data_IF_033715512201
#
_entry.id   IF_033715512201
#
_cell.length_a   1.000
_cell.length_b   1.000
_cell.length_c   1.000
_cell.angle_alpha   90.00
_cell.angle_beta   90.00
_cell.angle_gamma   90.00
#
_symmetry.space_group_name_H-M   'P 1'
#
loop_
_entity.id
_entity.type
_entity.pdbx_description
1 polymer ?
#
# COMPACT_ATOMS: atom_id res chain seq x y z
N UNK A 1 41.98 -32.24 -22.33
CA UNK A 1 41.38 -30.68 -22.51
C UNK A 1 39.92 -30.33 -23.39
N UNK A 2 39.25 -31.71 -23.51
CA UNK A 2 37.97 -31.18 -24.17
C UNK A 2 37.31 -31.57 -22.45
N UNK A 3 37.54 -32.31 -22.23
CA UNK A 3 37.02 -32.34 -20.60
C UNK A 3 36.74 -30.92 -19.63
N UNK A 4 37.87 -30.04 -19.88
CA UNK A 4 38.32 -29.03 -18.92
C UNK A 4 37.42 -27.75 -19.87
N UNK A 5 37.00 -27.95 -21.02
CA UNK A 5 35.92 -26.79 -22.16
C UNK A 5 34.50 -27.39 -21.65
N UNK A 6 34.10 -28.66 -21.49
CA UNK A 6 32.82 -29.05 -21.03
C UNK A 6 32.08 -28.20 -19.64
N UNK A 7 33.53 -28.10 -18.84
CA UNK A 7 33.09 -27.92 -17.54
C UNK A 7 32.87 -26.03 -17.51
N UNK A 8 33.97 -25.91 -18.40
CA UNK A 8 33.48 -24.13 -18.53
C UNK A 8 32.17 -24.03 -19.02
N UNK A 9 31.90 -25.03 -20.04
CA UNK A 9 30.48 -23.92 -20.55
C UNK A 9 29.40 -24.30 -19.90
N UNK A 10 28.96 -25.80 -19.00
CA UNK A 10 28.29 -26.04 -18.15
C UNK A 10 27.98 -24.68 -16.38
N UNK A 11 29.26 -24.07 -16.12
CA UNK A 11 29.84 -22.77 -15.50
C UNK A 11 28.97 -21.84 -16.44
N UNK A 12 29.26 -21.38 -17.59
CA UNK A 12 28.57 -20.36 -18.30
C UNK A 12 27.22 -20.53 -18.41
N UNK A 13 26.88 -21.55 -18.78
CA UNK A 13 25.76 -21.71 -18.85
C UNK A 13 24.61 -21.13 -17.44
N UNK A 14 25.14 -22.20 -16.30
CA UNK A 14 24.57 -21.69 -14.98
C UNK A 14 24.97 -19.93 -14.51
N UNK A 15 25.94 -19.17 -14.80
CA UNK A 15 25.90 -18.15 -14.43
C UNK A 15 25.15 -17.11 -15.38
N UNK A 16 24.46 -18.04 -16.74
CA UNK A 16 23.54 -17.01 -17.60
C UNK A 16 22.63 -17.27 -17.02
N UNK A 17 21.65 -18.13 -16.90
CA UNK A 17 20.68 -18.78 -15.94
C UNK A 17 20.40 -18.43 -14.59
N UNK A 18 21.40 -17.56 -13.68
CA UNK A 18 21.13 -17.27 -12.72
C UNK A 18 21.70 -15.53 -12.57
N UNK A 19 20.22 -15.08 -13.62
CA UNK A 19 19.61 -13.93 -13.34
C UNK A 19 18.36 -13.69 -12.70
N UNK A 20 18.43 -13.03 -11.43
CA UNK A 20 17.30 -13.28 -10.58
C UNK A 20 16.28 -11.92 -11.20
N UNK A 21 15.53 -12.21 -11.42
CA UNK A 21 14.25 -11.45 -11.55
C UNK A 21 14.53 -9.77 -11.47
N UNK A 22 14.78 -9.21 -12.61
CA UNK A 22 15.37 -7.48 -12.63
C UNK A 22 14.09 -7.04 -11.84
N UNK A 23 13.76 -7.15 -10.36
CA UNK A 23 12.62 -6.50 -9.42
C UNK A 23 13.07 -4.76 -9.28
N UNK A 24 12.37 -4.26 -9.98
CA UNK A 24 12.68 -2.92 -9.57
C UNK A 24 12.08 -2.55 -8.02
N UNK A 25 12.72 -1.57 -7.22
CA UNK A 25 12.13 -1.16 -6.28
C UNK A 25 11.04 -0.09 -5.45
N UNK A 26 10.38 -0.29 -5.35
CA UNK A 26 9.37 1.14 -5.00
C UNK A 26 9.77 1.40 -3.67
N UNK A 27 10.71 2.83 -3.80
CA UNK A 27 10.53 3.70 -3.00
C UNK A 27 9.74 4.57 -2.18
N UNK A 28 9.01 5.08 -2.59
CA UNK A 28 7.43 5.64 -2.37
C UNK A 28 6.57 4.98 -1.21
N UNK A 29 6.95 4.94 -0.26
CA UNK A 29 6.29 4.18 0.98
C UNK A 29 5.70 5.12 1.87
N UNK A 30 3.98 5.35 2.06
CA UNK A 30 2.91 6.43 2.87
C UNK A 30 2.51 5.23 3.87
N UNK A 31 2.40 5.54 5.13
CA UNK A 31 2.04 4.83 5.95
C UNK A 31 0.82 6.03 6.87
N UNK A 32 -0.29 5.28 6.46
CA UNK A 32 -1.93 6.05 7.38
C UNK A 32 -2.31 5.28 8.40
N UNK A 33 -1.62 5.59 9.72
CA UNK A 33 -2.15 5.09 10.96
C UNK A 33 -3.53 5.80 11.58
N UNK A 34 -4.36 5.17 11.62
CA UNK A 34 -5.89 6.05 12.42
C UNK A 34 -5.43 5.90 13.93
N UNK A 35 -4.45 7.19 13.65
CA UNK A 35 -3.91 7.93 14.80
C UNK A 35 -3.62 7.28 16.22
N UNK A 36 -2.48 6.87 16.30
CA UNK A 36 -1.38 7.32 17.60
C UNK A 36 -2.03 8.72 17.95
N UNK A 37 -2.81 8.84 19.53
CA UNK A 37 -3.22 10.15 19.64
C UNK A 37 -2.80 11.30 18.57
N UNK A 38 -4.18 11.54 18.56
CA UNK A 38 -3.78 13.31 17.79
C UNK A 38 -4.51 14.13 19.83
N UNK A 39 -3.20 14.90 19.85
CA UNK A 39 -3.53 15.54 20.83
C UNK A 39 -4.42 16.64 21.08
N UNK A 40 -4.92 17.04 21.77
CA UNK A 40 -5.80 18.26 21.88
C UNK A 40 -4.80 18.94 20.76
N UNK A 41 -3.63 19.73 21.34
CA UNK A 41 -2.64 20.25 20.47
C UNK A 41 -2.93 20.37 19.09
N UNK A 42 -2.58 18.75 19.02
CA UNK A 42 -2.57 18.89 16.82
C UNK A 42 -4.18 19.18 16.80
N UNK A 43 -5.28 19.04 17.02
CA UNK A 43 -6.23 19.34 16.21
C UNK A 43 -6.39 20.62 16.38
N UNK A 44 -6.02 21.98 17.69
CA UNK A 44 -5.95 23.20 17.97
C UNK A 44 -4.88 23.82 16.24
N UNK A 45 -3.93 23.62 16.25
CA UNK A 45 -2.75 24.14 15.17
C UNK A 45 -3.11 24.12 13.66
N UNK A 46 -3.88 23.71 12.95
CA UNK A 46 -4.44 23.42 11.83
C UNK A 46 -5.58 24.76 11.46
N UNK A 47 -5.22 25.90 10.50
CA UNK A 47 -5.63 26.64 9.86
C UNK A 47 -7.36 26.08 9.60
N UNK A 48 -7.66 25.02 9.06
CA UNK A 48 -9.11 24.38 8.81
C UNK A 48 -9.75 24.22 9.72
N UNK A 49 -9.44 23.72 11.13
CA UNK A 49 -9.99 23.57 12.08
C UNK A 49 -11.30 24.69 13.03
N UNK A 50 -10.73 25.71 12.53
CA UNK A 50 -11.73 26.67 13.04
C UNK A 50 -12.87 26.75 12.28
N UNK A 51 -12.84 26.63 10.78
CA UNK A 51 -13.37 26.50 9.52
C UNK A 51 -14.97 25.93 10.22
N UNK A 52 -14.51 24.33 10.98
CA UNK A 52 -15.14 23.33 11.10
C UNK A 52 -16.52 23.86 12.96
N UNK A 53 -17.71 24.25 12.04
CA UNK A 53 -18.59 23.62 13.41
C UNK A 53 -18.75 23.13 14.64
N UNK A 54 -19.08 23.79 16.18
CA UNK A 54 -18.75 22.99 17.46
C UNK A 54 -19.50 21.84 17.23
N UNK A 55 -20.43 21.19 16.93
CA UNK A 55 -20.72 20.13 16.61
C UNK A 55 -20.38 19.37 15.63
N UNK A 56 -19.22 20.06 14.94
CA UNK A 56 -18.24 18.88 13.69
C UNK A 56 -17.27 18.29 14.70
N UNK A 57 -16.70 19.27 15.20
CA UNK A 57 -15.39 19.04 16.13
C UNK A 57 -15.85 18.10 16.97
N UNK A 58 -17.20 18.06 18.10
CA UNK A 58 -17.33 17.56 18.70
C UNK A 58 -17.76 16.36 18.26
N UNK A 59 -17.95 15.74 17.51
CA UNK A 59 -18.49 14.71 16.25
C UNK A 59 -16.95 13.65 16.01
N UNK A 60 -15.93 14.91 15.80
CA UNK A 60 -14.54 14.30 15.20
C UNK A 60 -14.04 13.87 16.65
N UNK A 61 -13.88 14.70 17.54
CA UNK A 61 -13.32 14.01 18.84
C UNK A 61 -14.08 12.50 19.41
N UNK A 62 -15.28 12.89 19.62
CA UNK A 62 -16.32 11.53 19.85
C UNK A 62 -15.81 10.15 19.19
N UNK A 63 -15.64 10.33 17.97
CA UNK A 63 -15.07 9.24 16.42
C UNK A 63 -13.84 9.00 17.36
N UNK A 64 -12.99 9.81 17.18
CA UNK A 64 -11.75 9.84 17.60
C UNK A 64 -10.94 8.82 19.14
N UNK A 65 -11.80 9.37 20.01
CA UNK A 65 -11.97 8.49 21.44
C UNK A 65 -12.74 7.42 21.11
N UNK A 66 -13.54 6.98 20.43
CA UNK A 66 -14.42 6.11 20.21
C UNK A 66 -13.65 4.66 19.38
N UNK A 67 -12.34 5.19 18.47
CA UNK A 67 -11.53 4.76 17.82
C UNK A 67 -9.99 4.07 18.43
N UNK A 68 -9.62 4.95 19.87
CA UNK A 68 -9.11 4.77 20.50
C UNK A 68 -9.29 3.83 21.51
N UNK A 69 -10.66 4.01 22.23
CA UNK A 69 -10.95 2.29 23.30
C UNK A 69 -11.06 1.27 22.27
N UNK A 70 -11.63 1.43 21.07
CA UNK A 70 -11.64 0.25 20.43
C UNK A 70 -10.31 -0.37 20.31
N UNK A 71 -9.30 0.56 19.69
CA UNK A 71 -8.00 -0.16 19.73
C UNK A 71 -7.11 -0.95 20.91
N UNK A 72 -7.60 -0.33 22.02
CA UNK A 72 -6.90 -0.46 23.21
C UNK A 72 -7.85 -1.73 23.79
N UNK A 73 -9.34 -2.26 23.50
CA UNK A 73 -10.29 -3.36 23.86
C UNK A 73 -9.70 -4.25 22.68
N UNK A 74 -9.36 -4.16 21.65
CA UNK A 74 -8.67 -5.65 20.97
C UNK A 74 -8.20 -6.34 21.24
N UNK A 75 -8.63 -7.36 21.34
CA UNK A 75 -8.22 -8.67 21.62
C UNK A 75 -7.72 -9.75 20.97
N UNK A 76 -7.28 -9.02 19.52
CA UNK A 76 -7.01 -9.88 18.28
C UNK A 76 -5.19 -10.29 19.01
N UNK A 77 -4.83 -11.46 18.91
CA UNK A 77 -3.31 -11.89 19.06
C UNK A 77 -2.50 -11.83 17.82
N UNK A 78 -2.78 -12.01 16.72
CA UNK A 78 -2.26 -11.41 15.83
C UNK A 78 -2.59 -10.38 14.84
N UNK A 79 -1.68 -9.58 14.14
CA UNK A 79 -1.84 -9.17 13.13
C UNK A 79 -1.69 -9.38 11.98
N UNK A 80 -2.97 -9.10 11.26
CA UNK A 80 -3.01 -9.58 9.70
C UNK A 80 -2.83 -8.68 8.40
N UNK A 81 -1.82 -9.46 7.75
CA UNK A 81 -1.45 -8.62 6.54
C UNK A 81 -2.50 -8.58 5.45
N UNK A 82 -3.09 -7.69 5.27
CA UNK A 82 -4.17 -7.72 3.64
C UNK A 82 -3.52 -7.01 2.44
N UNK A 83 -3.73 -7.52 1.78
CA UNK A 83 -3.21 -6.99 0.15
C UNK A 83 -4.46 -6.32 -0.44
N UNK A 84 -4.22 -5.38 -0.66
CA UNK A 84 -5.07 -4.79 -1.95
C UNK A 84 -4.72 -3.99 -3.47
N UNK A 85 -5.31 -4.87 -4.41
CA UNK A 85 -5.21 -4.58 -5.48
C UNK A 85 -5.82 -5.99 -6.48
N UNK A 86 -4.91 -6.10 -7.87
CA UNK A 86 -5.20 -7.07 -8.65
C UNK A 86 -4.67 -8.43 -8.18
N UNK A 87 -4.82 -9.84 -8.34
CA UNK A 87 -4.44 -11.28 -8.13
C UNK A 87 -2.92 -10.98 -8.68
N UNK A 88 -2.28 -11.50 -7.39
CA UNK A 88 -0.76 -11.51 -7.32
C UNK A 88 -0.39 -12.70 -6.82
N UNK A 89 1.30 -12.91 -7.42
CA UNK A 89 2.14 -13.96 -6.25
C UNK A 89 2.88 -12.94 -5.60
N UNK A 90 2.69 -12.89 -3.90
CA UNK A 90 3.22 -12.00 -2.70
C UNK A 90 4.23 -13.26 -2.45
N UNK A 91 5.54 -12.64 -2.58
CA UNK A 91 6.28 -13.19 -1.62
C UNK A 91 6.83 -12.23 -0.50
N UNK A 92 6.71 -12.08 0.97
CA UNK A 92 7.15 -11.44 1.92
C UNK A 92 8.22 -11.91 2.81
N UNK A 93 9.65 -11.27 3.19
CA UNK A 93 10.96 -11.63 3.86
C UNK A 93 10.61 -10.93 4.69
N UNK A 94 11.32 -11.36 6.08
CA UNK A 94 12.23 -10.73 7.13
C UNK A 94 13.05 -11.11 7.43
N UNK A 95 14.05 -9.99 7.62
CA UNK A 95 15.89 -10.77 7.73
C UNK A 95 16.26 -11.72 7.06
N UNK A 96 15.34 -11.67 5.30
CA UNK A 96 16.40 -12.63 4.23
C UNK A 96 15.62 -13.54 4.82
N UNK A 97 14.78 -14.23 5.11
CA UNK A 97 14.12 -15.21 5.71
C UNK A 97 12.88 -15.52 5.26
N UNK A 98 12.82 -16.68 4.19
CA UNK A 98 11.13 -16.31 3.28
C UNK A 98 10.39 -16.42 4.25
N UNK A 99 9.08 -15.44 4.97
CA UNK A 99 8.32 -15.61 5.73
C UNK A 99 6.85 -16.16 5.27
N UNK A 100 6.52 -15.49 4.24
CA UNK A 100 5.24 -15.87 3.59
C UNK A 100 5.71 -15.99 2.06
N UNK A 101 5.13 -16.88 1.38
CA UNK A 101 5.05 -17.29 -0.18
C UNK A 101 3.40 -17.41 -0.43
N UNK A 102 3.01 -16.41 -1.01
CA UNK A 102 1.32 -16.80 -1.30
C UNK A 102 0.93 -15.85 -2.51
N UNK A 103 0.23 -17.47 -3.58
CA UNK A 103 -1.19 -17.13 -4.82
C UNK A 103 -2.33 -16.19 -4.34
N UNK A 104 -2.18 -15.30 -4.72
CA UNK A 104 -3.36 -14.49 -4.20
C UNK A 104 -4.15 -14.05 -5.40
N UNK A 105 -5.01 -15.59 -5.57
CA UNK A 105 -6.20 -16.14 -6.43
C UNK A 105 -7.23 -15.78 -6.07
N UNK A 106 -8.14 -16.17 -4.67
CA UNK A 106 -9.09 -15.88 -3.84
C UNK A 106 -8.94 -14.93 -3.25
N UNK A 107 -10.30 -14.19 -3.23
CA UNK A 107 -10.19 -12.96 -2.42
C UNK A 107 -10.98 -13.30 -0.97
N UNK A 108 -10.54 -12.82 -0.15
CA UNK A 108 -10.74 -12.88 1.86
C UNK A 108 -12.95 -13.09 1.63
N UNK A 109 -12.90 -13.85 2.18
CA UNK A 109 -14.64 -13.46 2.53
C UNK A 109 -14.70 -13.14 3.90
N UNK A 110 -14.46 -12.73 4.93
CA UNK A 110 -13.61 -12.02 5.94
C UNK A 110 -13.42 -10.55 5.71
N UNK A 111 -12.53 -10.22 4.93
CA UNK A 111 -12.25 -8.82 4.92
C UNK A 111 -12.37 -7.99 3.71
N UNK A 112 -13.12 -6.80 4.10
CA UNK A 112 -13.30 -6.12 3.28
C UNK A 112 -12.72 -4.74 3.22
N UNK A 113 -11.87 -4.18 2.06
CA UNK A 113 -11.26 -2.70 2.15
C UNK A 113 -11.98 -1.76 1.43
N UNK A 114 -13.16 -1.17 1.70
CA UNK A 114 -13.55 0.19 0.90
C UNK A 114 -12.46 1.32 1.28
N UNK A 115 -12.63 2.12 0.40
CA UNK A 115 -11.66 3.16 0.03
C UNK A 115 -12.63 4.74 0.31
N UNK A 116 -12.50 5.39 1.34
CA UNK A 116 -13.30 6.73 0.98
C UNK A 116 -14.60 6.79 0.88
N UNK A 117 -15.60 5.75 1.60
CA UNK A 117 -16.87 5.33 1.13
C UNK A 117 -17.01 6.18 -0.51
N UNK A 118 -16.16 5.09 -0.98
CA UNK A 118 -16.50 4.71 -2.85
C UNK A 118 -16.54 3.10 -2.78
N UNK A 119 -17.26 2.67 -3.50
CA UNK A 119 -17.12 0.99 -3.99
C UNK A 119 -15.87 1.20 -4.86
N UNK A 120 -14.95 0.22 -4.38
CA UNK A 120 -13.64 -0.10 -5.01
C UNK A 120 -14.09 -1.18 -5.94
N UNK A 121 -13.72 -1.41 -7.28
CA UNK A 121 -13.63 -2.64 -7.95
C UNK A 121 -12.55 -4.08 -7.61
N UNK A 122 -12.23 -2.77 -6.61
CA UNK A 122 -10.16 -3.86 -6.36
C UNK A 122 -10.84 -4.54 -4.58
N UNK A 123 -10.00 -5.94 -5.15
CA UNK A 123 -10.17 -7.06 -3.87
C UNK A 123 -9.64 -6.82 -2.91
N UNK A 124 -9.97 -7.55 -1.68
CA UNK A 124 -8.91 -7.59 -0.48
C UNK A 124 -8.38 -9.06 -0.46
N UNK A 125 -7.24 -9.35 -0.10
CA UNK A 125 -6.85 -10.81 -0.29
C UNK A 125 -6.02 -10.46 1.09
N UNK A 126 -6.31 -11.71 1.54
CA UNK A 126 -5.59 -12.01 3.02
C UNK A 126 -3.80 -12.40 2.64
N UNK A 127 -2.91 -12.50 3.20
CA UNK A 127 -1.76 -12.54 3.02
C UNK A 127 -1.28 -13.84 3.76
N UNK A 128 -1.28 -13.12 5.28
CA UNK A 128 -0.80 -13.88 6.24
C UNK A 128 -0.98 -13.08 7.54
N UNK A 129 -0.18 -13.77 8.57
CA UNK A 129 -0.34 -13.22 10.00
C UNK A 129 0.98 -12.73 10.96
N UNK A 130 1.02 -11.53 11.53
CA UNK A 130 2.15 -11.66 12.44
C UNK A 130 2.01 -11.56 13.81
N UNK A 131 2.76 -12.03 14.52
CA UNK A 131 2.62 -12.15 16.07
C UNK A 131 2.13 -10.39 16.71
N UNK A 132 1.40 -10.17 17.58
CA UNK A 132 0.62 -8.57 17.49
C UNK A 132 1.61 -7.77 18.62
N UNK A 133 1.61 -7.11 18.76
CA UNK A 133 2.86 -6.35 20.19
C UNK A 133 3.73 -6.81 19.83
N UNK A 134 4.52 -7.20 18.92
CA UNK A 134 5.81 -7.57 18.91
C UNK A 134 6.91 -6.19 17.90
N UNK A 135 6.17 -4.54 18.11
CA UNK A 135 7.10 -3.28 17.83
C UNK A 135 6.33 -3.65 15.80
N UNK A 136 7.37 -2.61 15.97
CA UNK A 136 7.54 -2.14 14.14
C UNK A 136 8.01 -3.61 13.71
N UNK A 137 7.56 -4.27 12.62
CA UNK A 137 8.21 -5.34 12.14
C UNK A 137 9.00 -4.62 10.32
N UNK A 138 10.30 -5.08 10.49
CA UNK A 138 10.27 -4.53 9.00
C UNK A 138 10.70 -5.36 8.00
N UNK A 139 9.43 -5.55 6.85
CA UNK A 139 9.14 -6.85 5.95
C UNK A 139 9.86 -6.14 4.39
N UNK A 140 10.27 -7.39 3.41
CA UNK A 140 10.07 -6.78 1.95
C UNK A 140 9.27 -7.79 1.31
N UNK A 141 8.39 -6.87 0.76
CA UNK A 141 7.24 -7.62 -0.08
C UNK A 141 7.58 -7.78 -1.61
N UNK A 142 7.84 -8.83 -1.83
CA UNK A 142 7.73 -9.18 -3.49
C UNK A 142 6.79 -9.26 -4.34
N UNK A 143 6.67 -8.28 -5.42
CA UNK A 143 5.15 -9.09 -6.25
C UNK A 143 5.71 -9.17 -7.46
N UNK A 144 5.37 -10.46 -8.08
CA UNK A 144 6.11 -11.26 -8.81
C UNK A 144 5.44 -10.84 -10.27
N UNK A 145 4.45 -10.88 -10.62
CA UNK A 145 3.72 -10.45 -11.80
C UNK A 145 4.06 -8.86 -12.18
N UNK A 146 4.27 -8.14 -11.11
CA UNK A 146 4.50 -7.09 -11.78
C UNK A 146 5.71 -6.50 -11.29
N UNK A 147 7.03 -7.54 -11.20
CA UNK A 147 8.72 -7.29 -10.62
C UNK A 147 8.63 -6.30 -10.21
N UNK A 148 7.64 -5.72 -9.19
CA UNK A 148 8.07 -5.16 -8.04
C UNK A 148 8.14 -5.59 -6.34
N UNK A 149 9.09 -4.85 -5.83
CA UNK A 149 9.35 -5.21 -4.21
C UNK A 149 9.50 -3.84 -3.56
N UNK A 150 9.26 -4.07 -2.60
CA UNK A 150 8.96 -3.13 -1.48
C UNK A 150 9.97 -3.10 -0.11
N UNK A 151 10.31 -2.25 0.85
CA UNK A 151 10.69 -2.32 2.21
C UNK A 151 9.68 -1.61 3.00
N UNK A 152 8.79 -2.34 3.57
CA UNK A 152 7.94 -1.94 4.42
C UNK A 152 8.51 -1.84 5.99
N UNK A 153 7.74 -0.54 6.05
CA UNK A 153 7.74 -1.29 8.18
C UNK A 153 6.23 -1.49 8.76
N UNK A 154 5.96 -2.11 9.25
CA UNK A 154 4.66 -2.76 9.61
C UNK A 154 4.87 -2.59 11.19
N UNK A 155 4.00 -1.99 11.86
CA UNK A 155 3.26 -1.43 13.46
C UNK A 155 2.49 -2.58 13.49
N UNK A 156 2.92 -4.02 14.41
CA UNK A 156 2.42 -5.14 14.81
C UNK A 156 1.16 -4.46 15.88
N UNK A 157 0.78 -3.28 16.58
CA UNK A 157 0.15 -2.87 17.78
C UNK A 157 -1.42 -3.18 17.02
N UNK A 158 -1.85 -2.39 15.63
CA UNK A 158 -2.61 -2.77 14.82
C UNK A 158 -3.26 -3.99 14.56
N UNK A 159 -4.16 -5.06 14.44
CA UNK A 159 -4.88 -5.84 14.22
C UNK A 159 -5.07 -6.23 12.52
N UNK A 160 -5.15 -5.12 12.09
CA UNK A 160 -5.37 -5.15 10.75
C UNK A 160 -4.53 -4.13 9.73
N UNK A 161 -3.33 -4.70 8.92
CA UNK A 161 -2.80 -3.97 8.21
C UNK A 161 -2.86 -4.06 6.35
N UNK A 162 -3.26 -3.07 5.60
CA UNK A 162 -3.72 -2.97 4.01
C UNK A 162 -2.33 -2.65 3.54
N UNK A 163 -2.09 -3.52 2.71
CA UNK A 163 -0.64 -3.10 2.01
C UNK A 163 -1.64 -2.99 0.06
N UNK A 164 -1.01 -1.71 -0.29
CA UNK A 164 -2.16 -1.30 -1.68
C UNK A 164 -0.65 -0.82 -2.40
N UNK A 165 -0.10 -1.02 -3.42
CA UNK A 165 0.60 -1.36 -4.49
C UNK A 165 -0.04 -0.38 -5.39
N UNK A 166 0.20 0.93 -5.79
CA UNK A 166 -0.24 1.38 -6.93
C UNK A 166 1.30 1.76 -7.98
N UNK A 167 1.11 0.53 -8.39
CA UNK A 167 2.03 0.62 -10.04
C UNK A 167 1.48 0.73 -11.24
N UNK A 168 2.91 1.76 -12.29
CA UNK A 168 2.08 2.14 -13.60
C UNK A 168 0.85 2.88 -13.80
N UNK A 169 0.89 3.74 -12.93
CA UNK A 169 -0.41 4.76 -12.77
C UNK A 169 0.18 5.78 -14.07
N UNK A 170 -0.61 5.81 -14.50
CA UNK A 170 -0.71 7.25 -15.60
C UNK A 170 -1.49 8.09 -16.19
N UNK A 171 -1.19 9.30 -15.64
CA UNK A 171 -2.44 10.63 -16.04
C UNK A 171 -2.22 11.26 -16.99
N UNK A 172 -2.98 11.84 -17.54
CA UNK A 172 -3.33 12.51 -18.48
C UNK A 172 -3.41 14.08 -18.49
N UNK A 173 -2.48 14.65 -18.69
CA UNK A 173 -2.40 15.84 -18.42
C UNK A 173 -2.77 16.72 -19.98
N UNK A 174 -3.56 17.90 -19.24
CA UNK A 174 -3.95 18.30 -20.32
C UNK A 174 -3.29 19.95 -20.69
N UNK A 175 -2.56 19.98 -21.66
CA UNK A 175 -1.51 21.35 -21.69
C UNK A 175 -2.64 22.44 -21.80
N UNK A 176 -2.98 23.50 -21.20
CA UNK A 176 -3.53 24.79 -21.84
C UNK A 176 -2.97 24.94 -23.07
N UNK A 177 -3.34 25.17 -24.07
CA UNK A 177 -2.74 25.82 -25.42
C UNK A 177 -2.06 27.47 -24.84
N UNK A 178 -0.90 27.90 -24.85
CA UNK A 178 -0.46 29.30 -24.56
C UNK A 178 -1.39 30.23 -25.97
N UNK A 179 -2.03 31.01 -25.09
CA UNK A 179 -2.68 32.09 -26.01
C UNK A 179 -2.21 32.81 -26.69
N UNK A 180 -1.69 32.32 -27.71
CA UNK A 180 -0.86 33.34 -28.66
C UNK A 180 -1.99 33.83 -29.68
N UNK A 181 -2.74 34.70 -29.28
CA UNK A 181 -3.83 34.83 -30.24
C UNK A 181 -3.05 35.45 -31.80
N UNK A 182 -3.24 34.33 -32.92
CA UNK A 182 -3.23 34.94 -34.00
C UNK A 182 -4.43 33.87 -35.11
N UNK A 183 -5.50 34.75 -35.23
CA UNK A 183 -6.02 34.93 -36.73
C UNK A 183 -7.49 33.96 -37.33
N UNK A 184 -7.57 32.84 -36.43
CA UNK A 184 -8.50 32.02 -37.08
C UNK A 184 -9.70 31.89 -35.35
N UNK A 185 -10.66 32.24 -35.17
CA UNK A 185 -11.94 32.18 -34.03
C UNK A 185 -11.90 30.89 -33.83
N UNK A 186 -10.79 30.00 -34.14
CA UNK A 186 -11.40 28.23 -33.37
C UNK A 186 -9.93 28.12 -32.76
N UNK A 187 -10.43 27.71 -31.41
CA UNK A 187 -9.31 27.67 -30.18
C UNK A 187 -8.86 25.98 -30.58
N UNK A 188 -7.65 26.23 -30.52
CA UNK A 188 -6.87 25.03 -30.89
C UNK A 188 -7.24 23.69 -29.82
N UNK A 189 -7.43 22.56 -30.08
CA UNK A 189 -7.86 21.69 -29.19
C UNK A 189 -6.52 21.45 -27.99
N UNK A 190 -7.13 21.23 -26.92
CA UNK A 190 -5.81 21.40 -25.72
C UNK A 190 -4.95 20.28 -25.68
N UNK A 191 -3.87 19.94 -26.41
CA UNK A 191 -2.67 18.81 -26.14
C UNK A 191 -2.68 17.95 -24.98
N UNK A 192 -3.29 17.11 -24.83
CA UNK A 192 -3.13 16.14 -24.06
C UNK A 192 -1.94 15.07 -24.24
N UNK A 193 -1.18 15.13 -22.43
CA UNK A 193 0.01 14.49 -22.77
C UNK A 193 -0.25 13.38 -21.13
N UNK A 194 0.27 11.88 -21.82
CA UNK A 194 0.38 10.91 -20.98
C UNK A 194 1.49 10.99 -19.95
N UNK A 195 1.16 11.17 -18.57
CA UNK A 195 2.65 11.09 -17.57
C UNK A 195 2.82 9.77 -17.05
N UNK A 196 3.33 9.35 -16.62
CA UNK A 196 4.03 8.04 -15.82
C UNK A 196 3.90 8.75 -14.57
N UNK A 197 3.97 8.21 -13.29
CA UNK A 197 3.51 8.80 -11.89
C UNK A 197 4.63 7.69 -11.34
N UNK A 198 5.47 8.03 -10.57
CA UNK A 198 6.49 6.99 -9.87
C UNK A 198 5.13 5.62 -9.05
N UNK A 199 5.96 5.00 -8.87
CA UNK A 199 5.37 3.76 -8.21
C UNK A 199 5.03 3.62 -6.74
N UNK A 200 4.22 3.66 -5.85
CA UNK A 200 4.04 4.23 -4.28
C UNK A 200 3.55 2.50 -3.83
N UNK A 201 3.80 2.30 -2.65
CA UNK A 201 3.14 1.71 -1.16
C UNK A 201 2.32 2.33 -0.61
N UNK A 202 1.22 2.00 -0.42
CA UNK A 202 0.12 3.01 0.90
C UNK A 202 -0.06 1.35 1.88
N UNK A 203 0.38 1.97 3.26
CA UNK A 203 0.14 0.98 4.00
C UNK A 203 -0.85 1.74 5.08
N UNK A 204 -2.24 1.14 4.88
CA UNK A 204 -3.29 1.89 5.68
C UNK A 204 -3.78 0.62 7.24
N UNK A 205 -3.75 1.16 8.48
CA UNK A 205 -3.92 0.28 9.59
C UNK A 205 -5.38 0.43 9.67
N UNK A 206 -5.90 -1.00 9.73
CA UNK A 206 -7.39 -0.66 10.56
C UNK A 206 -7.42 -1.55 11.94
N UNK A 207 -8.51 -1.04 12.95
CA UNK A 207 -8.63 -1.67 13.62
C UNK A 207 -9.79 -2.36 13.47
N UNK A 208 -10.29 -4.10 13.89
CA UNK A 208 -11.45 -4.54 13.34
C UNK A 208 -12.67 -3.78 14.04
N UNK A 209 -13.91 -3.50 13.65
CA UNK A 209 -14.90 -2.94 14.41
C UNK A 209 -15.17 -4.27 15.13
N UNK A 210 -15.91 -4.08 16.26
CA UNK A 210 -16.01 -5.04 17.27
C UNK A 210 -17.76 -5.80 16.79
N UNK A 211 -18.41 -5.25 15.89
CA UNK A 211 -19.26 -5.59 15.40
C UNK A 211 -19.36 -7.09 14.93
N UNK A 212 -18.55 -7.92 14.83
CA UNK A 212 -18.49 -9.41 14.48
C UNK A 212 -18.54 -9.56 16.25
N UNK A 213 -18.79 -9.93 17.11
CA UNK A 213 -19.43 -11.13 18.08
C UNK A 213 -20.05 -12.29 17.07
N UNK A 214 -19.01 -13.16 17.27
CA UNK A 214 -19.69 -14.33 16.82
C UNK A 214 -21.15 -14.99 18.15
#
# INVERSE_FOLDING_TARGET
>A
MKKIIFILIVLFQINLFGQKPEYKEITKIEGFKPTRVISLSDTINCKEWDIFSQKRKERIKQISFEKQTDIKNDTSIVTQLLYYGIKENIEIKMNDTIFISKNLNTQSEEYTYEINDHPSNKKTFEIGTLKRNSGIQELTIYFHNKKRFGRIKIDTNYSQVFIIPETDIELIQIQEAESKEKDSGIPKPAKMKTIKVEDRILINYRIPNRKHSW
#
